data_IF_042868500165
#
_entry.id   IF_042868500165
#
_cell.length_a   1.000
_cell.length_b   1.000
_cell.length_c   1.000
_cell.angle_alpha   90.00
_cell.angle_beta   90.00
_cell.angle_gamma   90.00
#
_symmetry.space_group_name_H-M   'P 1'
#
loop_
_entity.id
_entity.type
_entity.pdbx_description
1 polymer ?
#
# COMPACT_ATOMS: atom_id res chain seq x y z
N UNK A 1 40.23 -38.10 9.94
CA UNK A 1 40.18 -39.30 10.43
C UNK A 1 39.00 -40.11 9.70
N UNK A 2 39.15 -41.01 8.92
CA UNK A 2 38.18 -42.43 8.40
C UNK A 2 36.76 -42.30 8.69
N UNK A 3 36.10 -41.90 8.19
CA UNK A 3 35.33 -43.17 7.02
C UNK A 3 34.51 -43.77 7.69
N UNK A 4 32.60 -43.84 6.95
CA UNK A 4 32.50 -45.04 6.52
C UNK A 4 31.16 -44.42 5.42
N UNK A 5 31.69 -44.87 4.00
CA UNK A 5 31.01 -45.58 2.97
C UNK A 5 29.95 -46.64 3.12
N UNK A 6 28.40 -46.23 2.88
CA UNK A 6 27.71 -48.22 2.50
C UNK A 6 26.83 -47.56 1.77
N UNK A 7 26.71 -48.38 0.24
CA UNK A 7 26.22 -48.63 -0.76
C UNK A 7 25.20 -50.08 -0.97
N UNK A 8 24.42 -49.59 -1.28
CA UNK A 8 23.39 -50.58 -1.76
C UNK A 8 21.88 -50.59 -2.68
N UNK A 9 21.89 -50.47 -3.68
CA UNK A 9 22.02 -51.08 -4.55
C UNK A 9 20.39 -52.23 -4.90
N UNK A 10 20.26 -52.04 -5.95
CA UNK A 10 18.90 -53.10 -6.55
C UNK A 10 17.39 -52.93 -5.96
N UNK A 11 16.63 -52.58 -7.04
CA UNK A 11 15.74 -53.45 -7.73
C UNK A 11 14.82 -52.80 -8.84
N UNK A 12 15.22 -53.40 -9.93
CA UNK A 12 15.23 -52.94 -11.44
C UNK A 12 13.42 -53.84 -11.54
N UNK A 13 12.51 -53.47 -11.82
CA UNK A 13 11.10 -53.66 -12.34
C UNK A 13 10.73 -53.27 -13.56
N UNK A 14 10.87 -54.03 -14.60
CA UNK A 14 10.50 -53.86 -15.91
C UNK A 14 8.91 -54.01 -16.15
N UNK A 15 8.67 -53.00 -16.94
CA UNK A 15 7.18 -53.27 -18.09
C UNK A 15 6.00 -52.96 -17.72
N UNK A 16 5.34 -52.01 -18.09
CA UNK A 16 4.15 -52.29 -19.22
C UNK A 16 4.18 -50.96 -19.66
N UNK A 17 4.43 -50.84 -21.16
CA UNK A 17 4.40 -49.50 -21.89
C UNK A 17 2.91 -50.69 -22.49
N UNK A 18 1.70 -49.66 -22.03
CA UNK A 18 0.39 -49.07 -22.34
C UNK A 18 0.34 -48.02 -23.18
N UNK A 19 0.43 -47.94 -24.14
CA UNK A 19 -0.09 -46.63 -24.50
C UNK A 19 -2.04 -46.52 -24.66
N UNK A 20 -2.17 -46.14 -23.39
CA UNK A 20 -3.57 -45.62 -23.56
C UNK A 20 -3.97 -44.19 -24.17
N UNK A 21 -4.53 -43.66 -25.59
CA UNK A 21 -4.60 -42.72 -25.98
C UNK A 21 -5.78 -42.22 -24.59
N UNK A 22 -5.33 -41.12 -23.94
CA UNK A 22 -5.83 -40.32 -23.52
C UNK A 22 -7.12 -39.50 -24.24
N UNK A 23 -8.45 -39.61 -24.01
CA UNK A 23 -8.74 -38.48 -24.86
C UNK A 23 -8.64 -36.86 -24.22
N UNK A 24 -8.58 -35.91 -25.17
CA UNK A 24 -7.54 -34.80 -25.00
C UNK A 24 -8.69 -33.78 -24.21
N UNK A 25 -8.18 -33.29 -22.92
CA UNK A 25 -9.16 -32.86 -22.07
C UNK A 25 -9.59 -31.63 -23.23
N UNK A 26 -10.80 -30.97 -22.79
CA UNK A 26 -11.76 -30.44 -23.47
C UNK A 26 -11.26 -29.03 -22.92
N UNK A 27 -11.16 -28.61 -24.37
CA UNK A 27 -10.47 -26.97 -24.07
C UNK A 27 -11.38 -25.80 -23.30
N UNK A 28 -10.33 -25.35 -22.48
CA UNK A 28 -10.52 -24.46 -20.94
C UNK A 28 -11.70 -23.46 -21.88
N UNK A 29 -13.02 -22.77 -21.32
CA UNK A 29 -13.64 -21.89 -21.69
C UNK A 29 -12.96 -20.77 -21.69
N UNK A 30 -12.33 -20.18 -22.95
CA UNK A 30 -12.57 -19.03 -23.28
C UNK A 30 -13.39 -17.53 -22.45
N UNK A 31 -12.78 -17.20 -21.29
CA UNK A 31 -13.34 -16.35 -20.41
C UNK A 31 -12.38 -16.85 -19.05
N UNK A 32 -11.22 -17.19 -18.81
CA UNK A 32 -10.74 -17.05 -17.23
C UNK A 32 -9.46 -15.85 -17.29
N UNK A 33 -9.58 -14.99 -18.39
CA UNK A 33 -8.82 -13.88 -18.73
C UNK A 33 -9.70 -12.77 -17.17
N UNK A 34 -10.93 -12.44 -17.74
CA UNK A 34 -11.70 -11.53 -16.85
C UNK A 34 -11.57 -12.15 -15.43
N UNK A 35 -12.01 -12.75 -15.02
CA UNK A 35 -11.91 -13.34 -13.17
C UNK A 35 -10.23 -13.03 -12.29
N UNK A 36 -9.05 -13.71 -13.42
CA UNK A 36 -8.17 -13.35 -13.06
C UNK A 36 -7.49 -12.11 -12.92
N UNK A 37 -7.87 -11.43 -13.88
CA UNK A 37 -7.49 -9.79 -14.08
C UNK A 37 -7.95 -9.11 -12.92
N UNK A 38 -9.34 -9.34 -12.69
CA UNK A 38 -9.81 -8.39 -11.50
C UNK A 38 -9.57 -9.09 -9.68
N UNK A 39 -8.87 -10.25 -9.87
CA UNK A 39 -8.24 -10.71 -8.66
C UNK A 39 -7.00 -9.84 -8.16
N UNK A 40 -6.07 -9.76 -9.33
CA UNK A 40 -4.67 -9.56 -9.28
C UNK A 40 -4.86 -7.84 -8.88
N UNK A 41 -5.91 -7.08 -9.16
CA UNK A 41 -5.73 -5.25 -8.97
C UNK A 41 -6.57 -5.21 -8.25
N UNK A 42 -7.15 -6.26 -7.16
CA UNK A 42 -7.93 -6.43 -5.87
C UNK A 42 -7.13 -5.44 -5.27
N UNK A 43 -7.65 -4.56 -4.30
CA UNK A 43 -6.91 -3.82 -3.25
C UNK A 43 -7.85 -4.39 -1.93
N UNK A 44 -6.69 -4.35 -0.92
CA UNK A 44 -7.77 -4.29 0.59
C UNK A 44 -6.91 -3.32 1.64
N UNK A 45 -7.77 -2.46 2.46
CA UNK A 45 -7.06 -1.86 3.54
C UNK A 45 -6.56 -3.14 4.83
N UNK A 46 -5.48 -3.11 5.36
CA UNK A 46 -4.92 -3.24 6.60
C UNK A 46 -4.62 -2.80 7.32
N UNK A 47 -4.90 -2.60 8.95
CA UNK A 47 -4.12 -1.76 9.85
C UNK A 47 -3.33 -2.26 10.33
N UNK A 48 -2.73 -1.93 11.92
CA UNK A 48 -1.36 -1.91 11.99
C UNK A 48 -1.16 -0.92 13.62
N UNK A 49 -1.31 -1.72 15.28
CA UNK A 49 -1.15 -0.60 15.98
C UNK A 49 0.42 -0.72 16.79
N UNK A 50 1.17 0.36 15.94
CA UNK A 50 2.35 0.23 16.26
C UNK A 50 2.50 0.54 17.82
N UNK A 51 4.40 -0.07 18.05
CA UNK A 51 4.39 0.17 19.43
C UNK A 51 5.59 1.54 19.92
N UNK A 52 5.89 1.93 21.08
CA UNK A 52 6.50 2.75 21.56
C UNK A 52 7.42 2.32 21.07
N UNK A 53 8.57 3.83 22.04
CA UNK A 53 10.15 3.60 22.01
C UNK A 53 10.89 3.12 20.07
N UNK A 54 10.00 3.59 19.46
CA UNK A 54 10.79 2.64 17.38
C UNK A 54 11.28 1.47 17.69
N UNK A 55 10.31 0.41 18.54
CA UNK A 55 10.60 -0.71 18.78
C UNK A 55 10.07 -1.86 17.35
N UNK A 56 9.18 -0.90 16.39
CA UNK A 56 8.68 -1.46 15.35
C UNK A 56 9.65 -2.27 14.11
N UNK A 57 9.18 -3.37 13.56
CA UNK A 57 10.13 -3.79 12.76
C UNK A 57 10.53 -2.91 11.61
N UNK A 58 10.22 -2.11 10.55
CA UNK A 58 10.66 -1.19 9.92
C UNK A 58 11.23 -0.01 10.84
N UNK A 59 10.97 0.48 11.63
CA UNK A 59 11.90 1.48 12.43
C UNK A 59 13.69 0.84 12.42
N UNK A 60 12.92 -0.66 13.13
CA UNK A 60 14.84 -1.18 13.82
C UNK A 60 15.30 -1.39 12.21
N UNK A 61 14.85 -1.74 11.01
CA UNK A 61 15.22 -2.20 10.14
C UNK A 61 15.59 -0.49 9.22
N UNK A 62 15.23 0.65 9.46
CA UNK A 62 15.67 1.64 8.79
C UNK A 62 16.77 2.40 9.81
N UNK A 63 16.95 2.30 10.37
CA UNK A 63 17.83 2.48 11.78
C UNK A 63 19.28 1.77 11.47
N UNK A 64 19.33 0.38 11.11
CA UNK A 64 20.40 -0.08 10.27
C UNK A 64 20.47 -0.51 8.82
N UNK A 65 19.50 0.22 8.29
CA UNK A 65 19.65 0.30 6.16
C UNK A 65 20.88 1.50 6.26
N UNK A 66 21.87 2.10 7.40
CA UNK A 66 23.18 2.69 6.52
C UNK A 66 22.90 3.66 6.05
N UNK A 67 21.87 3.91 5.53
CA UNK A 67 20.88 4.87 3.98
C UNK A 67 21.24 6.61 4.89
N UNK A 68 21.61 7.76 3.98
CA UNK A 68 21.97 9.28 4.47
C UNK A 68 21.27 9.76 3.68
N UNK A 69 20.24 10.40 4.34
CA UNK A 69 19.87 11.13 3.72
C UNK A 69 19.79 12.54 3.82
N UNK A 70 18.82 13.38 2.89
CA UNK A 70 19.52 14.65 3.16
C UNK A 70 18.08 15.65 3.86
N UNK A 71 17.11 15.12 3.93
CA UNK A 71 16.25 14.98 4.93
C UNK A 71 15.63 14.01 5.57
N UNK A 72 15.11 13.97 7.18
CA UNK A 72 14.57 12.58 7.47
C UNK A 72 13.63 11.75 6.95
N UNK A 73 13.58 10.72 6.38
CA UNK A 73 12.31 9.55 5.90
C UNK A 73 11.03 9.87 6.76
N UNK A 74 9.99 10.32 6.43
CA UNK A 74 8.73 9.79 6.97
C UNK A 74 8.17 8.43 6.70
N UNK A 75 7.05 8.10 7.89
CA UNK A 75 6.86 6.87 8.02
C UNK A 75 6.55 6.53 7.16
N UNK A 76 5.67 6.65 6.14
CA UNK A 76 5.21 6.36 4.84
C UNK A 76 6.00 5.93 4.35
N UNK A 77 7.15 6.90 3.84
CA UNK A 77 8.70 6.55 3.11
C UNK A 77 8.96 5.26 3.79
N UNK A 78 9.72 5.11 4.60
CA UNK A 78 9.86 3.82 5.77
C UNK A 78 9.65 3.10 5.22
N UNK A 79 7.59 2.67 6.06
CA UNK A 79 7.11 1.19 5.64
C UNK A 79 6.93 1.16 4.33
N UNK A 80 6.86 1.91 3.17
CA UNK A 80 6.84 1.71 1.50
C UNK A 80 8.12 1.15 1.38
N UNK A 81 9.51 1.45 1.81
CA UNK A 81 10.75 0.54 1.64
C UNK A 81 11.24 -0.54 1.79
N UNK A 82 10.20 -0.64 3.10
CA UNK A 82 10.19 -1.84 4.29
C UNK A 82 9.94 -3.05 3.75
N UNK A 83 8.55 -3.07 3.24
CA UNK A 83 7.77 -3.70 3.14
C UNK A 83 7.79 -4.08 1.44
N UNK A 84 7.85 -3.31 0.70
CA UNK A 84 8.60 -3.51 -0.44
C UNK A 84 9.98 -4.35 -0.44
N UNK A 85 11.24 -3.77 -0.01
CA UNK A 85 12.24 -4.40 -0.01
C UNK A 85 12.58 -5.86 0.70
N UNK A 86 11.84 -6.41 1.90
CA UNK A 86 11.84 -7.71 2.73
C UNK A 86 10.88 -8.44 2.18
N UNK A 87 9.43 -7.96 1.88
CA UNK A 87 8.45 -8.69 1.59
C UNK A 87 8.11 -8.90 0.41
N UNK A 88 8.21 -7.96 -0.73
CA UNK A 88 7.77 -8.01 -2.06
C UNK A 88 6.59 -7.36 -2.02
N UNK A 89 5.78 -6.56 -1.06
CA UNK A 89 4.48 -6.03 -0.64
C UNK A 89 4.83 -4.63 -0.99
N UNK A 90 4.02 -4.12 -1.81
CA UNK A 90 3.48 -2.47 -2.21
C UNK A 90 2.72 -1.68 -1.47
N UNK A 91 2.70 -0.69 -0.69
CA UNK A 91 2.17 -0.14 -0.11
C UNK A 91 1.80 0.97 -1.04
N UNK A 92 0.07 1.03 -1.84
CA UNK A 92 -0.68 1.82 -2.54
C UNK A 92 -0.79 2.82 -1.98
N UNK A 93 -1.49 3.04 -0.64
CA UNK A 93 -1.87 4.01 0.02
C UNK A 93 -1.46 3.87 1.62
N UNK A 94 -1.52 5.07 2.26
CA UNK A 94 -1.07 5.32 3.83
C UNK A 94 -2.01 6.06 4.83
N UNK A 95 -2.23 5.38 5.71
CA UNK A 95 -2.89 6.51 6.44
C UNK A 95 -2.58 6.67 8.10
N UNK A 96 -2.43 7.52 8.96
CA UNK A 96 -2.54 7.17 10.40
C UNK A 96 -2.99 7.73 10.81
N UNK A 97 -3.53 7.40 12.01
CA UNK A 97 -5.09 8.04 13.18
C UNK A 97 -4.84 7.75 14.54
N UNK A 98 -4.33 9.26 15.27
CA UNK A 98 -4.29 8.99 16.66
C UNK A 98 -5.24 8.35 17.26
N UNK A 99 -5.34 7.38 18.57
CA UNK A 99 -6.39 6.41 19.15
C UNK A 99 -6.60 7.60 19.92
N UNK A 100 -7.75 8.27 20.21
CA UNK A 100 -7.49 9.08 21.79
C UNK A 100 -7.56 7.84 22.98
N UNK A 101 -6.76 7.21 23.00
CA UNK A 101 -6.45 6.09 24.16
C UNK A 101 -5.62 6.40 24.71
N UNK A 102 -5.97 6.30 26.24
CA UNK A 102 -4.51 6.71 27.59
C UNK A 102 -3.20 5.42 27.66
N UNK A 103 -2.72 5.90 26.64
CA UNK A 103 -1.56 4.88 26.52
C UNK A 103 -0.26 4.69 27.45
N UNK A 104 0.34 3.71 28.01
CA UNK A 104 1.18 3.79 28.83
C UNK A 104 2.95 4.20 28.42
N UNK A 105 3.21 4.62 28.99
CA UNK A 105 4.95 4.83 28.61
C UNK A 105 5.72 4.15 28.82
N UNK A 106 5.49 2.61 28.90
CA UNK A 106 6.65 1.34 28.86
C UNK A 106 6.80 1.22 26.98
N UNK A 107 8.07 0.89 26.82
CA UNK A 107 8.45 0.51 25.28
C UNK A 107 7.32 -0.40 24.52
N UNK A 108 6.76 -1.69 25.28
CA UNK A 108 6.10 -2.30 24.49
C UNK A 108 4.34 -2.40 24.55
N UNK A 109 4.06 -1.02 24.84
CA UNK A 109 2.80 -0.28 25.20
C UNK A 109 2.71 -0.02 23.24
N UNK A 110 1.19 0.29 22.41
CA UNK A 110 0.84 0.66 21.77
C UNK A 110 1.50 2.15 21.86
N UNK A 111 1.47 2.82 20.54
CA UNK A 111 2.08 4.28 20.33
C UNK A 111 1.02 5.30 20.95
N UNK A 112 -0.26 4.85 20.46
CA UNK A 112 -1.51 5.27 20.45
C UNK A 112 -1.89 6.28 19.49
N UNK A 113 -1.34 5.21 18.10
CA UNK A 113 -2.04 5.44 16.84
C UNK A 113 -2.53 3.87 16.04
N UNK A 114 -3.09 4.44 15.03
CA UNK A 114 -3.32 3.26 14.20
C UNK A 114 -2.64 3.88 12.71
N UNK A 115 -1.81 2.83 12.36
CA UNK A 115 -1.85 2.83 10.73
C UNK A 115 -2.55 1.51 10.53
N UNK A 116 -3.06 2.75 9.03
CA UNK A 116 -3.70 2.04 7.97
C UNK A 116 -2.59 1.98 6.15
N UNK A 117 -2.70 0.35 6.07
CA UNK A 117 -2.39 0.65 4.78
C UNK A 117 -2.97 0.01 3.54
N UNK A 118 -3.26 0.33 2.25
CA UNK A 118 -3.60 0.13 1.21
C UNK A 118 -3.19 -0.96 0.25
N UNK A 119 -3.05 -2.13 -0.04
CA UNK A 119 -2.42 -2.95 -0.63
C UNK A 119 -2.76 -4.00 -1.57
N UNK A 120 -2.39 -4.79 -2.62
CA UNK A 120 -2.93 -5.88 -3.13
C UNK A 120 -3.33 -6.71 -2.21
N UNK A 121 -4.80 -7.14 -2.85
CA UNK A 121 -5.14 -8.44 -2.29
C UNK A 121 -4.68 -9.88 -1.89
N UNK A 122 -3.65 -9.95 -3.16
CA UNK A 122 -2.84 -10.95 -3.27
C UNK A 122 -1.81 -10.90 -1.66
N UNK A 123 -1.36 -9.78 -1.51
CA UNK A 123 -0.28 -9.64 -0.29
C UNK A 123 -1.00 -9.61 1.20
N UNK A 124 -2.49 -9.59 1.53
CA UNK A 124 -3.05 -9.57 2.22
C UNK A 124 -2.88 -10.76 3.46
N UNK A 125 -2.60 -11.79 3.42
CA UNK A 125 -2.30 -13.02 4.01
C UNK A 125 -0.75 -12.91 4.53
N UNK A 126 -0.05 -12.84 3.73
CA UNK A 126 1.27 -12.15 4.01
C UNK A 126 1.44 -11.49 5.19
N UNK A 127 0.93 -10.24 4.89
CA UNK A 127 0.39 -8.81 5.70
C UNK A 127 -0.12 -9.29 7.05
N UNK A 128 -1.03 -10.08 7.26
CA UNK A 128 -2.24 -10.52 8.25
C UNK A 128 -0.68 -11.29 9.51
N UNK A 129 -0.08 -12.18 8.74
CA UNK A 129 0.92 -12.95 9.27
C UNK A 129 2.30 -12.40 10.32
N UNK A 130 2.11 -10.90 9.33
CA UNK A 130 3.10 -9.88 9.93
C UNK A 130 2.52 -9.30 11.65
N UNK A 131 1.12 -9.42 11.85
CA UNK A 131 0.43 -8.74 12.73
C UNK A 131 -0.46 -7.47 12.44
N UNK A 132 -0.93 -7.68 11.24
CA UNK A 132 -1.44 -6.61 10.38
C UNK A 132 -3.24 -7.11 10.60
N UNK A 133 -3.92 -6.39 10.91
CA UNK A 133 -5.21 -6.88 10.81
C UNK A 133 -6.51 -5.87 9.80
N UNK A 134 -7.26 -6.49 9.29
CA UNK A 134 -8.39 -6.57 8.41
C UNK A 134 -9.08 -5.31 8.67
N UNK A 135 -8.90 -4.35 8.07
CA UNK A 135 -9.45 -2.97 8.08
C UNK A 135 -10.37 -2.40 7.13
N UNK A 136 -11.33 -1.32 7.37
CA UNK A 136 -11.86 -0.67 5.96
C UNK A 136 -10.98 0.45 6.05
N UNK A 137 -11.09 1.49 4.51
CA UNK A 137 -10.91 2.34 4.00
C UNK A 137 -10.73 3.30 5.16
N UNK A 138 -9.55 3.85 5.79
CA UNK A 138 -10.09 5.07 6.85
C UNK A 138 -10.87 6.62 6.66
N UNK A 139 -11.80 6.68 7.43
CA UNK A 139 -12.35 7.85 7.26
C UNK A 139 -11.75 8.90 6.45
N UNK A 140 -12.07 9.39 4.74
CA UNK A 140 -11.23 10.58 4.73
C UNK A 140 -11.97 11.53 5.13
N UNK A 141 -11.54 12.30 5.99
CA UNK A 141 -11.62 13.81 6.53
C UNK A 141 -11.68 14.95 6.03
N UNK A 142 -12.36 15.59 4.96
CA UNK A 142 -11.60 16.39 4.12
C UNK A 142 -11.12 17.48 5.08
N UNK A 143 -10.21 18.42 4.32
CA UNK A 143 -9.23 18.75 5.04
C UNK A 143 -10.63 20.73 4.60
N UNK A 144 -10.79 21.20 5.92
CA UNK A 144 -11.21 22.21 5.83
C UNK A 144 -10.09 23.68 5.36
N UNK A 145 -10.69 24.30 4.70
CA UNK A 145 -9.83 24.84 3.29
C UNK A 145 -10.39 26.65 3.98
N UNK A 146 -9.23 27.25 4.60
CA UNK A 146 -9.76 28.30 4.75
C UNK A 146 -10.45 29.34 3.69
N UNK A 147 -10.78 30.19 3.87
CA UNK A 147 -11.52 31.29 2.58
C UNK A 147 -10.30 31.74 1.96
N UNK A 148 -10.16 32.10 0.56
CA UNK A 148 -8.70 33.00 0.18
C UNK A 148 -9.21 34.29 0.55
N UNK A 149 -7.45 34.96 0.66
CA UNK A 149 -7.55 35.84 0.96
C UNK A 149 -8.06 37.30 -0.45
N UNK A 150 -9.30 38.47 -0.04
CA UNK A 150 -9.80 39.41 -0.31
C UNK A 150 -9.20 39.54 -1.68
N UNK A 151 -7.96 39.73 -2.23
CA UNK A 151 -6.39 40.11 -3.11
C UNK A 151 -6.13 38.76 -3.86
N UNK A 152 -6.59 37.19 -3.28
CA UNK A 152 -6.63 36.26 -4.15
C UNK A 152 -6.87 36.43 -5.84
N UNK A 153 -7.73 36.89 -5.95
CA UNK A 153 -8.35 37.10 -7.26
C UNK A 153 -8.81 38.59 -7.66
N UNK A 154 -7.72 39.31 -7.50
CA UNK A 154 -7.64 40.71 -7.87
C UNK A 154 -7.97 40.91 -9.34
N UNK A 155 -9.57 41.70 -9.83
CA UNK A 155 -9.71 41.72 -11.32
C UNK A 155 -9.89 40.45 -11.80
N UNK A 156 -10.15 39.23 -11.09
CA UNK A 156 -10.77 38.31 -11.42
C UNK A 156 -12.32 37.81 -10.85
N UNK A 157 -12.51 36.45 -11.40
CA UNK A 157 -13.67 35.58 -10.31
C UNK A 157 -13.73 34.62 -9.87
N UNK A 158 -13.73 34.48 -8.68
CA UNK A 158 -13.22 33.19 -7.75
C UNK A 158 -14.46 32.37 -8.38
N UNK A 159 -13.71 31.06 -9.09
CA UNK A 159 -14.55 30.19 -9.28
C UNK A 159 -14.33 28.91 -8.49
N UNK A 160 -15.49 27.83 -7.90
CA UNK A 160 -14.82 26.13 -7.40
C UNK A 160 -14.08 25.80 -7.97
N UNK A 161 -13.44 25.14 -6.90
CA UNK A 161 -12.27 24.22 -7.47
C UNK A 161 -12.69 22.69 -7.60
N UNK A 162 -14.23 22.41 -7.63
CA UNK A 162 -14.89 21.29 -7.84
C UNK A 162 -14.62 20.01 -6.63
N UNK A 163 -14.79 19.40 -6.37
CA UNK A 163 -15.12 18.02 -5.58
C UNK A 163 -13.70 17.22 -6.20
N UNK A 164 -12.86 16.58 -5.02
CA UNK A 164 -12.18 15.21 -5.71
C UNK A 164 -12.79 14.18 -5.80
N UNK A 165 -11.97 13.19 -5.97
CA UNK A 165 -12.38 12.37 -6.38
C UNK A 165 -12.58 11.27 -4.62
N UNK A 166 -12.67 11.95 -3.25
CA UNK A 166 -13.17 11.63 -1.90
C UNK A 166 -14.50 12.36 -1.93
N UNK A 167 -14.87 13.12 -2.73
CA UNK A 167 -15.87 13.98 -2.66
C UNK A 167 -15.68 15.41 -1.63
N UNK A 168 -13.89 15.39 -1.63
CA UNK A 168 -13.85 16.76 -0.45
C UNK A 168 -13.44 17.94 -1.73
N UNK A 169 -13.88 19.52 -0.90
CA UNK A 169 -13.85 20.84 -1.95
C UNK A 169 -12.48 20.80 -1.92
N UNK A 170 -11.98 21.02 -3.18
CA UNK A 170 -11.13 21.34 -3.96
C UNK A 170 -11.17 23.16 -3.81
N UNK A 171 -9.69 24.12 -3.43
CA UNK A 171 -9.70 25.32 -3.20
C UNK A 171 -10.22 25.61 -4.37
N UNK A 172 -10.42 26.50 -4.40
CA UNK A 172 -11.21 27.37 -5.63
C UNK A 172 -10.17 28.45 -6.08
N UNK A 173 -10.37 28.75 -7.18
CA UNK A 173 -9.58 29.21 -8.85
C UNK A 173 -10.07 30.27 -9.14
N UNK A 174 -9.22 31.38 -9.34
CA UNK A 174 -9.17 32.70 -9.94
C UNK A 174 -9.27 32.11 -11.84
N UNK A 175 -10.19 32.78 -11.61
CA UNK A 175 -10.16 32.49 -13.34
C UNK A 175 -10.47 34.41 -13.83
N UNK A 176 -9.48 34.90 -14.73
CA UNK A 176 -9.74 36.24 -15.05
C UNK A 176 -11.12 36.79 -16.25
N UNK A 177 -11.48 37.87 -15.47
CA UNK A 177 -12.58 38.47 -16.59
C UNK A 177 -11.76 38.84 -17.76
N UNK A 178 -12.15 38.09 -19.05
CA UNK A 178 -11.55 38.29 -20.33
C UNK A 178 -11.28 39.68 -20.45
N UNK A 179 -10.47 40.21 -19.95
CA UNK A 179 -9.80 41.80 -20.71
C UNK A 179 -10.20 41.95 -22.37
N UNK A 180 -11.22 42.69 -22.49
CA UNK A 180 -11.10 43.17 -24.24
C UNK A 180 -10.04 43.06 -24.78
N UNK A 181 -9.89 42.72 -25.43
CA UNK A 181 -8.73 42.76 -26.81
C UNK A 181 -8.10 44.00 -26.69
N UNK A 182 -7.03 44.78 -26.36
CA UNK A 182 -6.87 45.36 -26.59
C UNK A 182 -6.97 46.60 -28.07
N UNK A 183 -7.26 47.30 -27.70
CA UNK A 183 -7.81 48.21 -28.84
C UNK A 183 -6.54 48.00 -29.95
N UNK A 184 -6.58 48.23 -31.31
CA UNK A 184 -4.96 48.38 -32.20
C UNK A 184 -4.60 49.73 -32.20
N UNK A 185 -3.13 49.81 -31.69
CA UNK A 185 -2.67 51.64 -31.35
C UNK A 185 -2.40 51.78 -33.17
#
# INVERSE_FOLDING_TARGET
MKNYLLLGAFALLLLFAGCVSTPSPPNPPIGANDTINQTINKTVWLSYSPIQCKQNTWEIWEANSGRVYIRAPTEKEILTAYYSQIYDVQILNYSSKENNEMVCAACNCPRGDTISAKIYAKDSQKMLSLGWKEAQEPAYNCPQLMPPSPDFCTNGKIVSGGVDSHGCQMPPKCVQADLPPNPPN
#
